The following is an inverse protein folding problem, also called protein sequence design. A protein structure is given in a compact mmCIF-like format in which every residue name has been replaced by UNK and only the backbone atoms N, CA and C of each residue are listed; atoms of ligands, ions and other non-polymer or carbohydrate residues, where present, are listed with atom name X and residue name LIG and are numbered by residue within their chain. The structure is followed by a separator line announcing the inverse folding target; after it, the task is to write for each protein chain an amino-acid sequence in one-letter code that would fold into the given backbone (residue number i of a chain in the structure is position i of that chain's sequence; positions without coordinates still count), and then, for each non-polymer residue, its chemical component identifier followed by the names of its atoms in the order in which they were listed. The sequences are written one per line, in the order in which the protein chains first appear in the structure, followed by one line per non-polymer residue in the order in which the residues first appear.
data_IF_801854430967
#
_entry.id   IF_801854430967
#
_cell.length_a   1.000
_cell.length_b   1.000
_cell.length_c   1.000
_cell.angle_alpha   90.00
_cell.angle_beta   90.00
_cell.angle_gamma   90.00
#
_symmetry.space_group_name_H-M   'P 1'
#
loop_
_entity.id
_entity.type
_entity.pdbx_description
1 polymer ?
#
# COMPACT_ATOMS: atom_id res chain seq x y z
N UNK A 1 -20.68 -14.18 5.53
CA UNK A 1 -19.82 -14.08 4.25
C UNK A 1 -19.11 -12.82 4.70
N UNK A 2 -17.50 -12.80 5.12
CA UNK A 2 -16.89 -11.53 5.00
C UNK A 2 -17.37 -10.77 3.83
N UNK A 3 -18.19 -9.01 4.47
CA UNK A 3 -18.37 -8.26 2.98
C UNK A 3 -16.77 -7.62 3.17
N UNK A 4 -16.27 -7.79 1.44
CA UNK A 4 -15.60 -7.25 1.30
C UNK A 4 -15.95 -6.02 0.68
N UNK A 5 -15.08 -5.04 1.17
CA UNK A 5 -15.32 -3.53 0.56
C UNK A 5 -14.56 -3.19 -0.06
N UNK A 6 -15.34 -2.07 -1.09
CA UNK A 6 -14.71 -1.16 -1.95
C UNK A 6 -13.12 -1.17 -1.54
N UNK A 7 -12.77 -0.48 -0.37
CA UNK A 7 -11.14 -0.22 -0.18
C UNK A 7 -10.51 -1.38 -0.17
N UNK A 8 -10.66 -3.02 0.43
CA UNK A 8 -10.24 -4.06 0.56
C UNK A 8 -9.90 -4.42 -0.99
N UNK A 9 -11.11 -3.99 -2.29
CA UNK A 9 -10.59 -4.68 -3.45
C UNK A 9 -10.04 -3.80 -3.94
N UNK A 10 -9.97 -2.83 -3.93
CA UNK A 10 -8.72 -1.50 -4.37
C UNK A 10 -7.65 -2.06 -3.80
N UNK A 11 -7.31 -1.72 -2.48
CA UNK A 11 -6.07 -2.31 -1.92
C UNK A 11 -5.19 -3.90 -2.50
N UNK A 12 -5.86 -4.60 -2.66
CA UNK A 12 -5.79 -5.95 -3.08
C UNK A 12 -5.30 -5.62 -4.61
N UNK A 13 -6.11 -4.87 -5.57
CA UNK A 13 -5.38 -4.63 -6.71
C UNK A 13 -4.36 -3.68 -7.15
N UNK A 14 -3.96 -2.75 -5.86
CA UNK A 14 -2.83 -2.08 -5.78
C UNK A 14 -1.57 -2.78 -5.49
N UNK A 15 -1.85 -3.81 -4.78
CA UNK A 15 -0.86 -4.31 -3.84
C UNK A 15 -0.51 -5.99 -4.88
N UNK A 16 -1.53 -6.15 -5.76
CA UNK A 16 -1.29 -6.98 -6.91
C UNK A 16 0.14 -6.35 -7.84
N UNK A 17 -0.15 -5.30 -8.34
CA UNK A 17 0.49 -3.99 -9.27
C UNK A 17 2.42 -4.56 -8.57
N UNK A 18 1.57 -3.61 -7.26
CA UNK A 18 3.23 -3.76 -6.44
C UNK A 18 4.20 -5.36 -6.57
N UNK A 19 3.23 -6.10 -6.34
CA UNK A 19 4.00 -7.80 -6.26
C UNK A 19 4.58 -7.80 -7.64
N UNK A 20 3.88 -7.08 -8.84
CA UNK A 20 4.17 -7.94 -10.06
C UNK A 20 5.48 -7.20 -10.71
N UNK A 21 4.90 -5.88 -10.14
CA UNK A 21 6.03 -4.97 -11.27
C UNK A 21 6.68 -3.77 -10.36
N UNK A 22 6.61 -4.19 -8.92
CA UNK A 22 7.20 -2.98 -7.65
C UNK A 22 6.54 -1.56 -7.96
N UNK A 23 6.52 -0.68 -6.89
CA UNK A 23 6.59 0.58 -6.26
C UNK A 23 6.50 1.63 -7.72
N UNK A 24 7.45 1.22 -8.04
CA UNK A 24 8.17 2.27 -9.38
C UNK A 24 7.01 2.32 -10.49
N UNK A 25 6.03 1.46 -10.64
CA UNK A 25 5.31 1.76 -12.05
C UNK A 25 3.60 2.72 -11.54
N UNK A 26 3.72 2.87 -9.65
CA UNK A 26 2.87 3.51 -9.16
C UNK A 26 2.83 4.88 -10.01
N UNK A 27 1.89 6.17 -10.39
CA UNK A 27 1.87 7.01 -9.43
C UNK A 27 1.44 7.37 -8.15
N UNK A 28 1.79 8.97 -8.48
CA UNK A 28 2.03 9.62 -7.03
C UNK A 28 0.59 9.27 -5.96
N UNK A 29 -0.74 9.66 -6.87
CA UNK A 29 -2.07 9.78 -6.56
C UNK A 29 -2.71 7.67 -6.03
N UNK A 30 -1.77 7.22 -6.74
CA UNK A 30 -2.01 5.56 -6.21
C UNK A 30 -1.15 5.45 -5.26
N UNK A 31 0.35 5.69 -5.41
CA UNK A 31 0.92 5.90 -3.83
C UNK A 31 0.38 6.23 -2.60
N UNK A 32 -0.54 7.02 -2.61
CA UNK A 32 -1.32 7.76 -1.45
C UNK A 32 -2.45 6.98 -1.15
N UNK A 33 -3.32 6.44 -2.56
CA UNK A 33 -4.16 5.59 -1.62
C UNK A 33 -3.65 4.68 -1.47
N UNK A 34 -2.67 4.00 -2.02
CA UNK A 34 -2.34 2.75 -1.27
C UNK A 34 -1.77 2.51 0.06
N UNK A 35 -1.28 3.78 0.61
CA UNK A 35 -0.70 4.22 1.80
C UNK A 35 -1.99 4.11 2.73
N UNK A 36 -2.86 4.70 2.59
CA UNK A 36 -4.16 4.96 2.96
C UNK A 36 -4.73 3.56 3.30
N UNK A 37 -4.99 3.15 2.31
CA UNK A 37 -5.86 1.60 2.46
C UNK A 37 -4.65 0.76 3.08
N UNK A 38 -3.45 0.77 3.21
CA UNK A 38 -2.24 -0.25 4.36
C UNK A 38 -2.52 0.31 5.36
N UNK A 39 -2.91 1.63 5.89
CA UNK A 39 -2.94 2.22 6.62
C UNK A 39 -3.98 1.31 7.50
N UNK A 40 -5.00 1.57 7.09
CA UNK A 40 -6.53 1.85 7.62
C UNK A 40 -6.75 -0.13 7.66
N UNK A 41 -5.89 -0.89 7.30
CA UNK A 41 -5.93 -2.35 7.76
C UNK A 41 -5.47 -2.82 8.28
N UNK A 42 -6.31 -3.72 9.26
CA UNK A 42 -6.41 -3.99 10.59
C UNK A 42 -5.47 -5.24 10.70
N UNK A 43 -4.04 -5.26 11.04
CA UNK A 43 -3.47 -6.57 11.13
C UNK A 43 -2.74 -6.94 12.64
N UNK A 44 -3.26 -6.64 13.66
CA UNK A 44 -3.00 -6.42 14.84
C UNK A 44 -3.24 -8.17 15.43
N UNK A 45 -3.48 -8.95 14.34
CA UNK A 45 -4.03 -10.58 15.09
C UNK A 45 -2.80 -10.86 14.57
N UNK A 46 -1.86 -10.22 14.03
CA UNK A 46 -0.63 -11.03 12.85
C UNK A 46 0.42 -10.14 12.85
N UNK A 47 1.49 -11.23 13.28
CA UNK A 47 2.50 -10.47 13.66
C UNK A 47 3.51 -9.88 12.36
N UNK A 48 3.36 -11.34 11.63
CA UNK A 48 3.70 -11.45 10.59
C UNK A 48 3.35 -10.31 9.50
N UNK A 49 2.23 -10.38 9.61
CA UNK A 49 1.21 -9.33 8.69
C UNK A 49 1.74 -8.24 9.07
N UNK A 50 2.01 -7.53 10.03
CA UNK A 50 1.98 -6.02 10.67
C UNK A 50 3.22 -5.68 10.61
N UNK A 51 4.34 -6.87 10.79
CA UNK A 51 5.92 -5.88 10.19
C UNK A 51 5.96 -5.72 8.77
N UNK A 52 4.98 -6.70 7.86
CA UNK A 52 5.32 -6.83 6.32
C UNK A 52 4.47 -5.21 6.02
N UNK A 53 3.50 -4.91 6.73
CA UNK A 53 2.76 -3.29 6.90
C UNK A 53 3.40 -2.75 7.01
N UNK A 54 4.06 -2.93 8.02
CA UNK A 54 4.93 -1.84 8.78
C UNK A 54 6.25 -1.14 6.99
N UNK A 55 6.55 -1.97 6.51
CA UNK A 55 7.95 -2.27 5.82
C UNK A 55 7.78 -1.78 4.18
N UNK A 56 6.08 -2.25 4.02
CA UNK A 56 5.63 -1.69 2.68
C UNK A 56 5.26 -0.34 3.06
N UNK A 57 4.74 0.61 4.46
CA UNK A 57 4.67 1.55 4.32
C UNK A 57 5.44 2.65 3.84
N UNK A 58 6.86 2.41 4.66
CA UNK A 58 7.89 2.95 4.82
C UNK A 58 8.45 3.20 3.24
N UNK A 59 8.63 2.09 2.59
CA UNK A 59 8.58 2.06 0.86
C UNK A 59 7.68 2.78 0.31
N UNK A 60 6.38 3.14 0.89
CA UNK A 60 5.45 3.82 -0.08
C UNK A 60 5.80 5.22 0.17
N UNK A 61 6.18 5.62 1.38
CA UNK A 61 6.51 7.03 1.87
C UNK A 61 7.80 7.53 1.32
N UNK A 62 8.96 6.68 1.17
CA UNK A 62 10.36 7.07 0.59
C UNK A 62 9.57 7.30 -0.57
N UNK A 63 9.29 6.27 -1.53
CA UNK A 63 8.64 6.69 -3.00
C UNK A 63 7.95 8.08 -3.30
N UNK A 64 6.51 8.30 -2.43
CA UNK A 64 6.37 9.14 -2.57
C UNK A 64 7.04 10.59 -2.77
N UNK A 65 8.21 10.49 -1.83
CA UNK A 65 9.28 11.43 -1.07
C UNK A 65 10.06 11.55 -2.22
N UNK A 66 10.51 10.72 -2.89
CA UNK A 66 11.33 10.95 -4.36
C UNK A 66 10.55 11.22 -5.14
N UNK A 67 9.10 11.45 -5.36
CA UNK A 67 8.34 12.03 -6.38
C UNK A 67 8.12 13.26 -6.33
N UNK A 68 8.10 13.81 -4.92
CA UNK A 68 7.54 14.88 -4.95
C UNK A 68 8.93 15.49 -4.53
N UNK A 69 9.92 15.31 -4.44
CA UNK A 69 10.94 15.91 -4.69
C UNK A 69 11.77 16.28 -5.95
N UNK A 70 11.28 15.43 -6.99
CA UNK A 70 11.61 15.17 -8.71
C UNK A 70 11.07 16.18 -9.39
N UNK A 71 9.36 16.90 -8.60
CA UNK A 71 9.03 18.06 -9.37
C UNK A 71 8.77 19.02 -8.48
#
# INVERSE_FOLDING_TARGET
MSHITDDDRKRVELLEVVSKKGLKVLELDDLKALLALVENKDYAHNKKAQKSKVKLVAQINARIYDFERKF
#
